data_IF_880697061950
#
_entry.id   IF_880697061950
#
_cell.length_a   1.000
_cell.length_b   1.000
_cell.length_c   1.000
_cell.angle_alpha   90.00
_cell.angle_beta   90.00
_cell.angle_gamma   90.00
#
_symmetry.space_group_name_H-M   'P 1'
#
loop_
_entity.id
_entity.type
_entity.pdbx_description
1 polymer ?
#
# COMPACT_ATOMS: atom_id res chain seq x y z
N UNK A 1 32.18 -39.52 -8.25
CA UNK A 1 30.62 -39.05 -8.01
C UNK A 1 29.84 -39.48 -6.92
N UNK A 2 29.47 -38.56 -5.69
CA UNK A 2 29.06 -38.67 -4.93
C UNK A 2 27.13 -37.91 -5.47
N UNK A 3 26.73 -39.26 -5.87
CA UNK A 3 24.62 -38.53 -5.26
C UNK A 3 24.73 -37.92 -4.02
N UNK A 4 24.37 -36.67 -4.82
CA UNK A 4 23.61 -35.38 -3.49
C UNK A 4 22.38 -35.71 -3.55
N UNK A 5 22.19 -37.02 -2.51
CA UNK A 5 20.61 -37.31 -2.41
C UNK A 5 20.24 -36.10 -1.83
N UNK A 6 19.63 -34.67 -2.80
CA UNK A 6 18.94 -33.81 -2.34
C UNK A 6 17.38 -33.89 -1.92
N UNK A 7 16.75 -34.60 -0.93
CA UNK A 7 15.53 -34.44 -0.99
C UNK A 7 15.23 -33.59 -0.87
N UNK A 8 14.53 -33.17 -1.63
CA UNK A 8 13.43 -31.67 -1.59
C UNK A 8 12.49 -31.42 0.11
N UNK A 9 13.17 -30.57 0.61
CA UNK A 9 12.24 -30.22 1.71
C UNK A 9 10.58 -29.84 1.19
N UNK A 10 9.54 -30.67 1.69
CA UNK A 10 8.16 -30.08 1.88
C UNK A 10 7.46 -29.03 2.52
N UNK A 11 8.60 -27.94 2.24
CA UNK A 11 7.90 -26.10 3.05
C UNK A 11 8.12 -25.11 2.06
N UNK A 12 6.93 -24.18 2.43
CA UNK A 12 6.91 -23.21 1.72
C UNK A 12 7.74 -21.91 2.20
N UNK A 13 8.07 -21.18 0.85
CA UNK A 13 8.64 -19.84 1.37
C UNK A 13 8.20 -19.33 2.65
N UNK A 14 9.43 -18.82 3.46
CA UNK A 14 9.18 -17.72 4.37
C UNK A 14 8.05 -16.52 4.44
N UNK A 15 6.55 -16.27 4.26
CA UNK A 15 5.56 -15.34 4.28
C UNK A 15 4.68 -15.73 3.36
N UNK A 16 4.22 -17.01 2.20
CA UNK A 16 3.80 -17.50 1.52
C UNK A 16 2.41 -18.63 2.04
N UNK A 17 1.66 -18.54 1.94
CA UNK A 17 0.79 -20.10 2.13
C UNK A 17 0.02 -20.36 1.34
N UNK A 18 -0.70 -21.37 1.66
CA UNK A 18 -1.45 -22.13 0.37
C UNK A 18 -2.90 -21.74 1.22
N UNK A 19 -4.22 -21.71 0.31
CA UNK A 19 -5.17 -21.55 0.71
C UNK A 19 -5.99 -22.43 0.02
N UNK A 20 -6.59 -23.06 1.51
CA UNK A 20 -7.45 -23.93 1.27
C UNK A 20 -9.27 -23.84 0.45
N UNK A 21 -9.95 -24.54 0.96
CA UNK A 21 -11.00 -24.33 -0.19
C UNK A 21 -12.22 -23.61 0.22
N UNK A 22 -12.23 -23.14 2.09
CA UNK A 22 -12.58 -22.86 2.60
C UNK A 22 -12.60 -20.86 2.02
N UNK A 23 -11.43 -20.86 1.91
CA UNK A 23 -10.32 -19.35 1.84
C UNK A 23 -10.98 -18.73 0.07
N UNK A 24 -10.42 -19.93 -0.80
CA UNK A 24 -11.36 -19.68 -1.69
C UNK A 24 -12.54 -19.42 -2.06
N UNK A 25 -13.45 -19.86 -1.23
CA UNK A 25 -15.17 -19.68 -1.28
C UNK A 25 -15.21 -18.59 -0.67
N UNK A 26 -14.48 -17.96 0.01
CA UNK A 26 -15.09 -16.86 0.93
C UNK A 26 -14.40 -15.56 -0.31
N UNK A 27 -13.00 -16.03 -0.77
CA UNK A 27 -12.57 -14.94 -1.65
C UNK A 27 -13.92 -14.14 -3.05
N UNK A 28 -14.00 -15.91 -3.45
CA UNK A 28 -15.09 -15.83 -4.69
C UNK A 28 -16.32 -14.70 -4.55
N UNK A 29 -16.95 -14.91 -3.03
CA UNK A 29 -18.14 -14.36 -2.57
C UNK A 29 -18.08 -13.25 -2.35
N UNK A 30 -17.27 -12.40 -1.64
CA UNK A 30 -16.53 -11.38 -1.65
C UNK A 30 -16.09 -10.66 -2.99
N UNK A 31 -15.28 -11.20 -4.03
CA UNK A 31 -15.20 -10.72 -5.00
C UNK A 31 -16.55 -10.25 -5.54
N UNK A 32 -17.28 -11.32 -5.68
CA UNK A 32 -18.57 -11.12 -6.91
C UNK A 32 -19.24 -9.34 -5.76
N UNK A 33 -19.60 -9.53 -4.76
CA UNK A 33 -19.76 -8.34 -4.02
C UNK A 33 -19.39 -7.16 -4.56
N UNK A 34 -18.10 -7.66 -4.48
CA UNK A 34 -16.87 -5.79 -5.32
C UNK A 34 -17.53 -5.50 -6.15
N UNK A 35 -17.60 -6.67 -7.40
CA UNK A 35 -17.87 -6.50 -8.60
C UNK A 35 -18.78 -5.82 -9.29
N UNK A 36 -20.22 -6.21 -8.60
CA UNK A 36 -21.49 -6.09 -8.49
C UNK A 36 -21.77 -4.71 -8.18
N UNK A 37 -20.95 -3.83 -7.11
CA UNK A 37 -20.94 -2.84 -6.53
C UNK A 37 -20.08 -2.09 -7.37
N UNK A 38 -18.76 -2.27 -8.00
CA UNK A 38 -17.97 -1.20 -8.70
C UNK A 38 -18.85 -1.26 -10.15
N UNK A 39 -19.92 -2.32 -10.56
CA UNK A 39 -20.44 -2.05 -11.97
C UNK A 39 -21.67 -0.70 -11.33
N UNK A 40 -22.72 -0.68 -10.55
CA UNK A 40 -23.48 0.27 -10.20
C UNK A 40 -22.91 1.30 -10.63
N UNK A 41 -21.34 2.02 -10.20
CA UNK A 41 -20.80 2.99 -10.26
C UNK A 41 -19.81 3.28 -10.98
N UNK A 42 -20.07 2.58 -12.18
CA UNK A 42 -19.64 2.71 -13.89
C UNK A 42 -17.90 2.50 -13.90
N UNK A 43 -17.21 1.11 -12.94
CA UNK A 43 -15.96 0.81 -12.79
C UNK A 43 -16.19 -0.79 -14.30
N UNK A 44 -15.16 -0.41 -14.83
CA UNK A 44 -14.77 -1.68 -15.64
C UNK A 44 -13.75 -2.28 -15.22
N UNK A 45 -13.98 -3.46 -15.26
CA UNK A 45 -12.89 -4.49 -15.10
C UNK A 45 -11.74 -3.95 -15.97
N UNK A 46 -10.33 -4.30 -15.08
CA UNK A 46 -8.89 -3.98 -16.22
C UNK A 46 -8.08 -5.09 -15.39
N UNK A 47 -7.71 -6.54 -16.39
CA UNK A 47 -6.70 -6.79 -15.49
C UNK A 47 -5.27 -6.53 -16.19
N UNK A 48 -4.21 -5.87 -15.58
CA UNK A 48 -2.92 -5.89 -15.79
C UNK A 48 -1.88 -6.63 -15.93
N UNK A 49 -0.49 -6.98 -16.29
CA UNK A 49 0.27 -7.99 -15.98
C UNK A 49 0.86 -7.79 -14.66
N UNK A 50 0.84 -9.17 -14.95
CA UNK A 50 1.26 -9.74 -13.24
C UNK A 50 3.12 -9.67 -13.08
N UNK A 51 3.53 -9.79 -14.20
CA UNK A 51 5.24 -9.23 -14.45
C UNK A 51 5.61 -8.49 -15.24
N UNK A 52 5.85 -7.23 -14.92
CA UNK A 52 6.23 -5.77 -15.35
C UNK A 52 7.69 -5.35 -15.51
N UNK A 53 8.33 -4.58 -16.42
CA UNK A 53 9.80 -4.51 -16.38
C UNK A 53 10.03 -3.61 -14.64
N UNK A 54 10.85 -3.39 -14.41
CA UNK A 54 11.09 -2.78 -13.01
C UNK A 54 11.22 -1.67 -13.05
N UNK A 55 11.90 -0.80 -14.18
CA UNK A 55 11.60 0.66 -14.45
C UNK A 55 10.47 1.15 -14.54
N UNK A 56 9.53 0.52 -15.28
CA UNK A 56 8.05 0.87 -15.29
C UNK A 56 7.32 0.58 -14.17
N UNK A 57 7.20 0.18 -13.14
CA UNK A 57 6.82 0.28 -11.86
C UNK A 57 7.64 1.12 -10.92
N UNK A 58 8.26 1.93 -11.19
CA UNK A 58 9.19 2.75 -10.69
C UNK A 58 10.02 2.45 -9.66
N UNK A 59 10.60 0.67 -9.58
CA UNK A 59 11.20 0.02 -8.43
C UNK A 59 12.28 0.26 -8.94
N UNK A 60 13.07 0.72 -9.65
CA UNK A 60 14.87 0.83 -9.94
C UNK A 60 15.03 1.60 -8.96
N UNK A 61 16.61 1.56 -8.30
CA UNK A 61 17.34 2.29 -7.31
C UNK A 61 17.72 2.96 -8.31
N UNK A 62 18.03 4.66 -8.58
CA UNK A 62 18.27 5.58 -9.37
C UNK A 62 19.88 5.37 -9.14
N UNK A 63 20.54 5.77 -8.12
CA UNK A 63 21.84 5.63 -7.62
C UNK A 63 22.59 4.12 -7.65
N UNK A 64 21.98 2.73 -8.25
CA UNK A 64 22.04 1.40 -8.07
C UNK A 64 21.73 0.76 -9.31
N UNK A 65 22.31 -0.16 -10.08
CA UNK A 65 21.63 -0.38 -10.96
C UNK A 65 20.98 -1.68 -10.69
N UNK A 66 20.49 -2.17 -9.79
CA UNK A 66 19.92 -3.02 -9.43
C UNK A 66 18.13 -2.53 -8.74
N UNK A 67 17.05 -3.63 -8.51
CA UNK A 67 15.80 -3.31 -8.22
C UNK A 67 15.87 -3.07 -6.92
N UNK A 68 14.76 -2.43 -6.28
CA UNK A 68 14.46 -2.27 -5.37
C UNK A 68 14.38 -3.80 -4.36
N UNK A 69 15.08 -3.34 -2.76
CA UNK A 69 14.63 -4.34 -2.01
C UNK A 69 13.32 -4.61 -1.44
N UNK A 70 12.45 -3.80 -2.11
CA UNK A 70 10.94 -4.17 -1.43
C UNK A 70 10.07 -4.87 -2.65
N UNK A 71 10.74 -5.26 -3.64
CA UNK A 71 9.85 -6.28 -4.88
C UNK A 71 10.78 -7.90 -4.88
N UNK A 72 9.98 -8.31 -5.73
CA UNK A 72 10.38 -9.16 -6.27
C UNK A 72 10.61 -9.63 -7.45
N UNK A 73 12.22 -9.60 -8.24
CA UNK A 73 12.80 -9.13 -9.37
C UNK A 73 13.77 -10.14 -9.66
N UNK A 74 13.91 -10.61 -10.79
CA UNK A 74 14.77 -11.44 -11.70
C UNK A 74 15.01 -10.75 -12.99
N UNK A 75 16.15 -11.24 -13.83
CA UNK A 75 16.53 -10.61 -15.15
C UNK A 75 16.01 -12.12 -16.21
N UNK A 76 15.20 -11.31 -17.52
CA UNK A 76 15.23 -12.36 -17.97
C UNK A 76 15.96 -12.99 -19.25
N UNK A 77 15.76 -13.62 -20.44
CA UNK A 77 16.98 -14.30 -21.27
C UNK A 77 17.72 -13.38 -21.68
N UNK A 78 17.18 -11.62 -21.96
CA UNK A 78 17.85 -10.59 -22.57
C UNK A 78 18.41 -9.79 -21.47
N UNK A 79 18.48 -10.19 -20.44
CA UNK A 79 19.41 -9.59 -19.16
C UNK A 79 18.40 -7.97 -18.59
N UNK A 80 17.16 -7.99 -19.18
CA UNK A 80 16.12 -7.07 -18.80
C UNK A 80 15.78 -7.36 -17.19
N UNK A 81 15.58 -6.63 -16.75
CA UNK A 81 15.20 -6.96 -15.45
C UNK A 81 13.36 -6.82 -15.24
N UNK A 82 13.12 -7.58 -14.67
CA UNK A 82 11.36 -7.77 -14.56
C UNK A 82 11.23 -7.54 -13.08
N UNK A 83 10.20 -7.40 -12.68
CA UNK A 83 9.56 -7.79 -11.12
C UNK A 83 7.89 -8.01 -11.14
N UNK A 84 7.70 -9.00 -10.24
CA UNK A 84 6.60 -9.22 -9.93
C UNK A 84 5.68 -7.83 -9.09
N UNK A 85 4.45 -7.78 -9.66
CA UNK A 85 3.50 -6.56 -9.26
C UNK A 85 3.74 -6.39 -7.85
N UNK A 86 3.69 -5.49 -6.89
CA UNK A 86 3.58 -4.99 -5.46
C UNK A 86 2.45 -4.48 -5.17
N UNK A 87 1.81 -4.20 -6.22
CA UNK A 87 0.42 -3.37 -6.13
C UNK A 87 -0.20 -3.28 -7.39
N UNK A 88 -1.13 -2.76 -7.16
CA UNK A 88 -2.12 -3.31 -8.73
C UNK A 88 -1.93 -1.79 -9.44
N UNK A 89 -1.71 -0.72 -8.51
CA UNK A 89 -1.81 0.86 -9.42
C UNK A 89 -0.68 1.17 -10.18
N UNK A 90 0.45 0.50 -9.54
CA UNK A 90 2.09 0.52 -10.33
C UNK A 90 1.68 0.36 -11.68
N UNK A 91 1.59 -0.84 -12.13
CA UNK A 91 0.81 -1.67 -13.25
C UNK A 91 -0.18 -0.65 -14.20
N UNK A 92 -1.30 0.16 -13.72
CA UNK A 92 -2.18 0.57 -13.95
C UNK A 92 -1.80 2.18 -14.21
N UNK A 93 -0.95 2.76 -13.92
CA UNK A 93 0.18 3.74 -14.13
C UNK A 93 0.57 3.87 -15.45
N UNK A 94 1.81 2.69 -15.79
CA UNK A 94 2.06 1.98 -17.03
C UNK A 94 0.85 1.74 -18.12
N UNK A 95 -0.29 1.42 -17.70
CA UNK A 95 -1.01 1.14 -18.77
C UNK A 95 -1.48 2.64 -19.52
N UNK A 96 -1.95 3.18 -18.39
CA UNK A 96 -2.92 4.59 -18.73
C UNK A 96 -1.82 5.62 -19.25
N UNK A 97 -0.42 5.33 -19.38
CA UNK A 97 0.83 5.82 -20.02
C UNK A 97 0.69 5.67 -21.30
N UNK A 98 0.69 4.55 -21.70
CA UNK A 98 0.49 3.64 -22.60
C UNK A 98 -0.30 3.74 -23.58
N UNK A 99 -1.63 4.16 -23.41
CA UNK A 99 -2.77 4.19 -23.78
C UNK A 99 -3.72 5.83 -23.68
N UNK A 100 -3.16 6.71 -23.13
CA UNK A 100 -3.73 7.64 -22.50
C UNK A 100 -4.59 8.59 -23.38
N UNK A 101 -4.07 8.65 -25.14
CA UNK A 101 -4.80 9.32 -26.01
C UNK A 101 -6.43 8.39 -26.06
N UNK A 102 -6.38 7.08 -26.18
CA UNK A 102 -7.52 6.27 -26.44
C UNK A 102 -8.52 6.54 -25.35
N UNK A 103 -7.79 6.34 -23.79
CA UNK A 103 -8.94 6.29 -22.82
C UNK A 103 -9.94 7.21 -22.33
N UNK A 104 -10.97 7.10 -22.92
CA UNK A 104 -12.40 7.60 -21.75
C UNK A 104 -11.96 8.17 -20.84
N UNK A 105 -12.40 9.24 -20.64
CA UNK A 105 -11.69 10.22 -19.16
C UNK A 105 -13.08 10.54 -18.81
N UNK A 106 -13.97 10.23 -17.41
CA UNK A 106 -12.98 9.76 -16.01
C UNK A 106 -12.86 8.00 -16.56
N UNK A 107 -11.65 7.61 -16.69
CA UNK A 107 -11.46 6.34 -16.62
C UNK A 107 -11.42 5.89 -15.49
N UNK A 108 -12.34 4.98 -15.08
CA UNK A 108 -13.49 4.17 -14.00
C UNK A 108 -12.60 2.70 -13.97
N UNK A 109 -11.50 2.28 -13.37
CA UNK A 109 -11.17 0.63 -13.43
C UNK A 109 -11.49 0.10 -12.15
N UNK A 110 -11.46 -1.13 -11.60
CA UNK A 110 -11.29 -2.15 -10.91
C UNK A 110 -10.22 -2.81 -11.33
N UNK A 111 -9.60 -3.74 -10.40
CA UNK A 111 -9.14 -4.61 -10.57
C UNK A 111 -8.92 -5.68 -9.17
N UNK A 112 -8.70 -6.95 -9.26
CA UNK A 112 -8.54 -8.13 -8.15
C UNK A 112 -7.27 -8.78 -8.64
N UNK A 113 -6.27 -9.21 -7.56
CA UNK A 113 -5.34 -10.26 -7.92
C UNK A 113 -4.32 -10.12 -6.58
N UNK A 114 -3.29 -11.18 -7.07
CA UNK A 114 -2.30 -11.57 -6.06
C UNK A 114 -1.06 -10.37 -6.56
N UNK A 115 -0.37 -9.97 -5.17
CA UNK A 115 0.79 -9.02 -5.49
C UNK A 115 2.16 -9.48 -4.33
N UNK A 116 2.92 -9.04 -4.61
CA UNK A 116 4.21 -9.82 -3.95
C UNK A 116 4.92 -8.20 -3.15
N UNK A 117 5.07 -8.80 -2.15
CA UNK A 117 5.83 -8.02 -1.31
C UNK A 117 6.76 -8.45 -0.78
N UNK A 118 8.55 -7.99 -1.17
CA UNK A 118 9.44 -8.89 -0.65
C UNK A 118 10.14 -7.87 0.94
N UNK A 119 9.21 -8.02 1.72
CA UNK A 119 9.28 -7.15 3.45
C UNK A 119 9.00 -8.53 4.23
N UNK A 120 9.48 -7.94 5.15
CA UNK A 120 9.76 -9.04 6.41
C UNK A 120 8.06 -9.31 6.98
N UNK A 121 8.02 -10.83 6.84
CA UNK A 121 6.34 -11.20 7.17
C UNK A 121 6.40 -11.19 8.66
N UNK A 122 5.57 -11.33 8.86
CA UNK A 122 5.20 -11.37 10.24
C UNK A 122 3.14 -11.39 11.01
N UNK A 123 2.70 -11.62 12.22
CA UNK A 123 1.38 -11.95 11.85
C UNK A 123 0.45 -11.07 11.08
N UNK A 124 -0.33 -11.98 10.05
CA UNK A 124 -0.62 -11.00 9.61
C UNK A 124 -0.34 -10.33 8.20
N UNK A 125 1.01 -10.29 7.68
CA UNK A 125 1.90 -9.99 6.88
C UNK A 125 2.41 -11.20 6.37
N UNK A 126 1.89 -10.89 5.22
CA UNK A 126 2.36 -11.63 3.72
C UNK A 126 3.33 -11.50 2.78
N UNK A 127 4.22 -11.82 2.06
CA UNK A 127 4.54 -11.46 1.11
C UNK A 127 3.68 -11.97 -0.32
N UNK A 128 2.49 -13.09 -0.67
CA UNK A 128 1.88 -12.89 -1.31
C UNK A 128 0.53 -12.65 -0.70
N UNK A 129 -0.03 -11.60 -1.52
CA UNK A 129 -1.55 -11.59 -0.65
C UNK A 129 -2.57 -10.99 -1.74
N UNK A 130 -3.98 -11.15 -1.60
CA UNK A 130 -5.02 -10.91 -2.93
C UNK A 130 -5.32 -9.37 -2.19
N UNK A 131 -5.24 -8.55 -3.52
CA UNK A 131 -5.34 -7.14 -3.61
C UNK A 131 -6.28 -6.85 -4.21
N UNK A 132 -7.26 -6.02 -3.85
CA UNK A 132 -8.24 -4.98 -4.57
C UNK A 132 -8.29 -3.31 -4.79
N UNK A 133 -7.99 -3.00 -6.04
CA UNK A 133 -8.06 -1.51 -6.47
C UNK A 133 -9.54 -1.06 -7.15
N UNK A 134 -9.90 -0.23 -6.94
CA UNK A 134 -10.43 0.86 -7.21
C UNK A 134 -10.09 2.08 -8.05
N UNK A 135 -9.90 2.66 -8.69
CA UNK A 135 -9.11 3.71 -9.13
C UNK A 135 -9.48 4.67 -10.75
N UNK A 136 -9.81 6.16 -10.22
CA UNK A 136 -10.00 6.67 -11.11
C UNK A 136 -9.54 7.47 -11.57
N UNK A 137 -9.52 7.86 -13.26
CA UNK A 137 -8.12 8.64 -13.78
C UNK A 137 -8.87 9.62 -14.91
N UNK A 138 -7.96 10.56 -14.84
CA UNK A 138 -8.39 11.83 -15.37
C UNK A 138 -9.53 12.71 -15.08
N UNK A 139 -9.24 13.22 -14.01
CA UNK A 139 -10.09 13.85 -13.32
C UNK A 139 -9.92 14.05 -12.48
N UNK A 140 -10.24 16.29 -12.24
CA UNK A 140 -9.73 16.70 -10.45
C UNK A 140 -11.26 17.49 -10.30
N UNK A 141 -11.66 16.57 -9.41
CA UNK A 141 -12.54 16.45 -8.50
C UNK A 141 -12.44 15.62 -7.08
N UNK A 142 -12.85 16.20 -6.45
CA UNK A 142 -13.21 15.87 -5.01
C UNK A 142 -14.00 14.97 -4.81
N UNK A 143 -15.31 15.68 -5.70
CA UNK A 143 -16.74 14.40 -5.41
C UNK A 143 -15.96 13.12 -6.18
N UNK A 144 -14.87 13.03 -6.91
CA UNK A 144 -14.64 11.50 -7.01
C UNK A 144 -14.04 10.78 -5.64
N UNK A 145 -13.50 11.42 -4.83
CA UNK A 145 -12.89 10.88 -3.20
C UNK A 145 -14.35 10.59 -2.55
N UNK A 146 -15.28 11.48 -2.79
CA UNK A 146 -15.99 11.10 -1.67
C UNK A 146 -16.81 10.02 -2.38
N UNK A 147 -17.46 9.69 -3.81
CA UNK A 147 -18.07 8.63 -4.57
C UNK A 147 -16.85 7.43 -3.96
N UNK A 148 -15.68 7.68 -4.22
CA UNK A 148 -15.30 5.85 -3.55
C UNK A 148 -15.10 5.84 -1.73
N UNK A 149 -15.69 6.87 -1.46
CA UNK A 149 -16.05 6.49 0.26
C UNK A 149 -17.10 5.48 0.08
N UNK A 150 -18.44 6.72 -0.50
CA UNK A 150 -19.77 6.08 -0.61
C UNK A 150 -19.66 4.49 -1.17
N UNK A 151 -18.84 4.15 -2.73
CA UNK A 151 -19.19 2.93 -2.80
C UNK A 151 -18.12 2.00 -1.99
N UNK A 152 -17.22 2.07 -0.99
CA UNK A 152 -16.76 1.29 -0.30
C UNK A 152 -17.69 1.17 1.00
N UNK A 153 -18.51 2.21 1.35
CA UNK A 153 -19.63 1.91 2.41
C UNK A 153 -20.66 0.41 1.58
N UNK A 154 -20.86 0.88 0.62
CA UNK A 154 -22.52 -0.13 0.09
C UNK A 154 -21.79 -1.29 -0.10
N UNK A 155 -19.88 -1.77 -0.40
CA UNK A 155 -19.40 -2.88 -0.31
C UNK A 155 -19.22 -3.34 1.05
N UNK A 156 -19.16 -2.69 2.10
CA UNK A 156 -19.46 -3.27 3.78
C UNK A 156 -20.51 -3.42 4.27
N UNK A 157 -21.80 -2.85 3.65
CA UNK A 157 -23.28 -3.16 3.73
C UNK A 157 -23.56 -4.29 2.77
N UNK A 158 -23.16 -4.34 1.76
CA UNK A 158 -23.48 -5.51 1.10
C UNK A 158 -22.42 -6.99 1.47
N UNK A 159 -21.49 -6.58 2.10
CA UNK A 159 -20.73 -7.68 2.81
C UNK A 159 -21.86 -8.36 3.72
N UNK A 160 -22.48 -7.54 4.63
CA UNK A 160 -23.48 -7.63 5.74
C UNK A 160 -22.71 -6.91 7.22
N UNK A 161 -21.87 -6.45 7.31
CA UNK A 161 -21.58 -5.19 8.26
C UNK A 161 -23.01 -4.48 8.22
N UNK A 162 -23.43 -4.01 9.82
CA UNK A 162 -23.66 -2.76 9.73
C UNK A 162 -23.05 -1.54 9.71
N UNK A 163 -23.76 -0.23 9.62
CA UNK A 163 -23.18 0.89 9.57
C UNK A 163 -22.32 1.17 10.95
N UNK A 164 -22.92 1.05 12.35
CA UNK A 164 -21.81 0.55 14.11
C UNK A 164 -20.99 -0.45 13.53
N UNK A 165 -20.09 -0.57 12.85
CA UNK A 165 -19.22 -1.52 12.50
C UNK A 165 -17.97 -1.66 11.86
N UNK A 166 -18.51 -0.30 11.16
CA UNK A 166 -16.92 0.23 10.75
C UNK A 166 -17.27 1.56 10.63
N UNK A 167 -16.36 2.60 9.99
CA UNK A 167 -16.00 3.32 10.08
C UNK A 167 -15.10 4.37 8.50
N UNK A 168 -15.55 5.69 8.11
CA UNK A 168 -14.15 5.68 6.93
C UNK A 168 -12.79 6.95 6.87
N UNK A 169 -12.76 6.43 7.26
CA UNK A 169 -11.17 7.25 7.64
C UNK A 169 -10.52 7.80 6.10
N UNK A 170 -10.41 9.46 6.31
CA UNK A 170 -9.49 10.04 5.23
C UNK A 170 -8.97 11.02 5.92
N UNK A 171 -7.40 11.49 4.84
CA UNK A 171 -6.68 12.11 5.58
C UNK A 171 -6.71 12.89 3.87
N UNK A 172 -6.32 14.36 4.58
CA UNK A 172 -6.11 15.67 3.41
C UNK A 172 -4.44 16.07 3.70
N UNK A 173 -3.45 15.67 3.02
CA UNK A 173 -2.31 16.33 2.91
C UNK A 173 -1.96 17.59 3.11
N UNK A 174 -2.97 18.66 2.78
CA UNK A 174 -3.14 19.86 2.81
C UNK A 174 -3.10 20.16 4.31
N UNK A 175 -3.29 19.87 5.27
CA UNK A 175 -3.78 20.42 6.25
C UNK A 175 -2.93 20.08 6.96
N UNK A 176 -1.37 18.80 6.37
CA UNK A 176 -0.29 18.80 7.03
C UNK A 176 0.91 20.25 6.64
N UNK A 177 0.64 20.52 5.54
CA UNK A 177 0.84 21.77 4.64
C UNK A 177 1.01 22.71 5.83
N UNK A 178 -0.13 23.01 6.22
CA UNK A 178 -0.56 24.21 6.91
C UNK A 178 -0.10 24.17 7.88
N UNK A 179 -0.24 23.08 8.62
CA UNK A 179 0.41 22.96 10.28
C UNK A 179 2.07 23.09 10.02
N UNK A 180 2.43 22.65 9.30
CA UNK A 180 4.05 22.25 9.38
C UNK A 180 4.59 24.48 8.58
N UNK A 181 3.38 24.65 8.13
CA UNK A 181 4.14 25.96 8.02
C UNK A 181 4.28 27.13 9.00
N UNK A 182 3.47 26.55 10.48
CA UNK A 182 3.60 27.23 11.75
C UNK A 182 5.01 26.34 12.25
N UNK A 183 5.35 25.55 12.23
CA UNK A 183 6.41 24.56 12.95
C UNK A 183 7.43 25.50 12.03
N UNK A 184 8.80 25.07 13.35
CA UNK A 184 10.15 24.97 12.51
C UNK A 184 10.38 24.01 12.46
N UNK A 185 10.31 23.57 11.41
CA UNK A 185 10.69 21.90 10.46
C UNK A 185 11.15 22.34 8.71
N UNK A 186 12.53 21.88 8.90
CA UNK A 186 12.71 21.65 7.28
C UNK A 186 12.32 20.63 6.93
N UNK A 187 12.06 21.18 5.89
CA UNK A 187 11.03 20.45 4.26
C UNK A 187 11.50 18.87 4.36
N UNK A 188 12.78 18.41 4.62
CA UNK A 188 13.38 17.06 4.33
C UNK A 188 12.64 16.42 5.67
N UNK A 189 12.23 16.86 7.07
CA UNK A 189 12.23 16.62 8.31
C UNK A 189 10.11 15.90 8.46
N UNK A 190 9.58 16.24 6.90
CA UNK A 190 8.10 16.12 6.84
C UNK A 190 7.74 14.80 6.55
N UNK A 191 8.92 13.96 5.58
CA UNK A 191 8.39 13.02 5.12
C UNK A 191 8.73 11.86 6.23
N UNK A 192 9.77 12.04 7.50
CA UNK A 192 10.24 11.50 8.47
C UNK A 192 8.62 12.09 9.59
N UNK A 193 8.29 12.75 10.01
CA UNK A 193 7.02 13.17 10.93
C UNK A 193 6.03 12.55 10.75
N UNK A 194 5.57 12.24 9.63
CA UNK A 194 4.60 11.63 8.49
C UNK A 194 5.05 10.12 8.81
N UNK A 195 5.85 9.34 9.16
CA UNK A 195 6.32 8.41 9.41
C UNK A 195 5.88 7.98 11.05
N UNK A 196 6.59 9.17 11.35
CA UNK A 196 6.58 9.14 13.35
C UNK A 196 4.68 8.78 13.53
N UNK A 197 4.28 10.00 12.63
CA UNK A 197 2.55 9.56 13.35
C UNK A 197 1.91 8.55 12.71
N UNK A 198 2.47 8.09 11.82
CA UNK A 198 1.86 6.75 10.98
C UNK A 198 2.06 6.01 11.95
N UNK A 199 2.88 5.74 12.53
CA UNK A 199 2.72 4.66 14.38
C UNK A 199 1.97 4.91 15.03
N UNK A 200 0.91 5.75 15.55
CA UNK A 200 0.42 6.18 16.49
C UNK A 200 -0.58 4.93 16.48
N UNK A 201 -1.14 4.27 16.18
CA UNK A 201 -2.06 3.08 16.27
C UNK A 201 -1.10 1.82 16.71
N UNK A 202 0.09 1.71 16.30
CA UNK A 202 1.13 0.73 17.34
C UNK A 202 2.24 1.14 18.70
N UNK A 203 2.26 2.66 18.85
CA UNK A 203 2.87 2.73 19.48
C UNK A 203 2.51 4.03 20.27
N UNK A 204 0.94 4.19 20.27
CA UNK A 204 0.37 5.20 21.21
C UNK A 204 1.45 6.50 20.88
N UNK A 205 0.78 7.79 21.68
CA UNK A 205 0.96 8.84 21.84
C UNK A 205 2.19 9.16 22.01
N UNK A 206 2.71 8.44 23.07
CA UNK A 206 4.01 8.63 23.61
C UNK A 206 5.01 8.06 22.81
N UNK A 207 4.89 6.86 22.32
CA UNK A 207 5.86 6.51 21.25
C UNK A 207 5.95 7.66 20.15
N UNK A 208 5.23 7.65 19.51
CA UNK A 208 5.06 9.09 18.56
C UNK A 208 5.76 10.22 19.38
N UNK A 209 5.70 10.65 20.51
CA UNK A 209 6.47 11.64 20.49
C UNK A 209 8.01 11.57 21.02
N UNK A 210 8.32 10.42 21.25
CA UNK A 210 9.33 10.15 21.36
C UNK A 210 10.03 10.26 20.08
N UNK A 211 9.25 9.67 18.52
CA UNK A 211 10.17 9.00 17.86
C UNK A 211 9.91 10.52 16.62
N UNK A 212 9.23 11.57 17.19
CA UNK A 212 9.52 13.39 16.85
C UNK A 212 10.63 14.01 17.33
N UNK A 213 11.15 13.35 18.65
CA UNK A 213 12.17 14.05 19.35
C UNK A 213 13.55 13.48 19.19
N UNK A 214 13.88 12.63 19.99
CA UNK A 214 14.95 11.64 20.54
C UNK A 214 15.08 10.43 19.54
N UNK A 215 14.01 9.79 19.69
CA UNK A 215 13.81 8.48 19.23
C UNK A 215 13.97 7.32 20.08
N UNK A 216 13.46 6.25 19.76
CA UNK A 216 13.00 4.89 20.67
C UNK A 216 13.79 3.77 20.75
N UNK A 217 13.81 2.93 21.13
CA UNK A 217 14.20 1.25 21.19
C UNK A 217 12.88 0.93 20.55
N UNK A 218 12.98 0.28 19.49
CA UNK A 218 11.47 -0.59 19.58
C UNK A 218 11.74 -1.99 20.55
N UNK A 219 10.69 -3.12 19.84
CA UNK A 219 10.74 -4.09 20.75
C UNK A 219 11.74 -5.43 20.87
N UNK A 220 12.39 -5.11 19.56
CA UNK A 220 14.13 -6.03 19.18
C UNK A 220 14.83 -5.24 19.86
N UNK A 221 14.37 -4.02 20.68
CA UNK A 221 15.91 -3.92 21.06
C UNK A 221 16.97 -2.52 19.89
N UNK A 222 16.15 -2.53 19.04
CA UNK A 222 16.90 -1.75 17.58
C UNK A 222 16.44 -0.33 18.02
N UNK A 223 17.32 0.26 17.98
CA UNK A 223 17.02 1.99 17.89
C UNK A 223 16.68 2.82 16.31
N UNK A 224 15.39 3.09 17.13
CA UNK A 224 14.37 4.30 16.08
C UNK A 224 15.20 5.35 16.19
N UNK A 225 16.01 6.32 15.15
CA UNK A 225 16.34 7.35 15.33
C UNK A 225 14.96 8.55 15.09
N UNK A 226 15.01 9.32 15.95
CA UNK A 226 13.80 10.65 16.07
C UNK A 226 14.02 11.22 14.93
N UNK A 227 12.92 12.00 14.71
CA UNK A 227 13.28 13.62 14.16
C UNK A 227 14.08 14.79 14.40
N UNK A 228 13.75 14.84 15.36
CA UNK A 228 14.80 15.80 15.94
C UNK A 228 14.23 16.93 16.37
N UNK A 229 12.97 16.77 16.50
CA UNK A 229 12.05 18.46 16.75
C UNK A 229 12.05 19.14 18.21
N UNK A 230 11.73 20.14 18.68
CA UNK A 230 11.76 20.94 19.91
C UNK A 230 10.34 19.92 20.47
N UNK A 231 10.85 20.34 21.82
CA UNK A 231 9.14 19.58 22.26
C UNK A 231 8.14 20.63 21.95
N UNK A 232 8.23 21.38 22.15
CA UNK A 232 7.01 22.73 21.69
C UNK A 232 6.35 22.24 20.11
N UNK A 233 7.46 21.81 18.90
CA UNK A 233 6.44 21.52 18.15
C UNK A 233 6.15 19.94 17.96
N UNK A 234 7.27 18.92 18.19
CA UNK A 234 6.29 17.91 18.68
C UNK A 234 4.57 17.62 19.75
N UNK A 235 4.83 18.85 20.42
CA UNK A 235 3.81 19.45 20.96
C UNK A 235 2.75 19.48 20.51
N UNK A 236 2.88 20.52 19.59
CA UNK A 236 1.41 20.82 18.58
C UNK A 236 1.50 20.27 17.40
N UNK A 237 2.19 19.22 17.23
CA UNK A 237 1.57 18.24 16.34
C UNK A 237 1.21 16.59 17.30
N UNK A 238 1.58 16.42 18.04
CA UNK A 238 0.51 15.46 19.21
C UNK A 238 -0.61 16.07 19.37
N UNK A 239 -1.13 17.42 19.94
CA UNK A 239 -2.27 18.31 19.66
C UNK A 239 -2.90 18.20 18.47
N UNK A 240 -2.44 18.21 17.55
CA UNK A 240 -3.51 18.25 16.10
C UNK A 240 -3.70 16.63 16.03
N UNK A 241 -3.09 15.76 16.39
CA UNK A 241 -3.38 14.76 15.96
C UNK A 241 -4.40 13.99 16.95
N UNK A 242 -4.51 14.52 18.16
CA UNK A 242 -5.00 13.85 19.42
C UNK A 242 -6.77 14.99 19.71
N UNK A 243 -7.27 15.66 18.53
CA UNK A 243 -7.75 16.26 18.47
C UNK A 243 -8.88 16.19 17.36
#
# INVERSE_FOLDING_TARGET
MSKIKNNPKAILPKGFKDSDIEILNLRKKVSKIIEKECLKYGFIELDTSTIEYTESIGKFLPDVDRPSGGVFSFQDDDEKWLSLRYDLTAPLARYVAQNYQDLVKPFKRYQSGLVWRNEKPGPGRYREFFQFDADVVGVDSTLIDAELCVMVCDILIDLGLNTSQFEIKFSNREIWTELFSNLDVKEDDLPKILRAVDKKDRLGIEGVNELLQKGRKDVSGDFMEGVGLSETDADKIISFITN
#
